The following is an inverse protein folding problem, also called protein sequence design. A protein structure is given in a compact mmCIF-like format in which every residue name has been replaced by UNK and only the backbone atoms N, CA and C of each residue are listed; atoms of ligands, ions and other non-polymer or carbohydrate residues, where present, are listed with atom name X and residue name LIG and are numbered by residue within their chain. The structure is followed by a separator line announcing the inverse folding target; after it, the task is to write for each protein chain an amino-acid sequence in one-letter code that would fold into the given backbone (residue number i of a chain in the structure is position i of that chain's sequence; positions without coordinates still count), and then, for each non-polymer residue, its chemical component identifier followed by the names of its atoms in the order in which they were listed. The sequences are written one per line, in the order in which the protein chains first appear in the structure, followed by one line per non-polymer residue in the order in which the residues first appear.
data_IF_158201932823
#
_entry.id   IF_158201932823
#
_cell.length_a   1.000
_cell.length_b   1.000
_cell.length_c   1.000
_cell.angle_alpha   90.00
_cell.angle_beta   90.00
_cell.angle_gamma   90.00
#
_symmetry.space_group_name_H-M   'P 1'
#
loop_
_entity.id
_entity.type
_entity.pdbx_description
1 polymer ?
#
# COMPACT_ATOMS: atom_id res chain seq x y z
N UNK A 1 -3.69 -22.63 -14.39
CA UNK A 1 -2.96 -22.21 -12.88
C UNK A 1 -2.93 -20.64 -13.58
N UNK A 2 -4.02 -19.73 -12.65
CA UNK A 2 -3.94 -18.48 -13.21
C UNK A 2 -3.16 -17.71 -12.95
N UNK A 3 -3.50 -16.86 -13.53
CA UNK A 3 -1.92 -15.34 -13.27
C UNK A 3 -2.54 -14.02 -13.46
N UNK A 4 -2.12 -13.90 -12.22
CA UNK A 4 -2.57 -12.02 -12.21
C UNK A 4 -1.69 -11.33 -13.08
N UNK A 5 -2.20 -10.74 -13.67
CA UNK A 5 -1.86 -9.45 -14.28
C UNK A 5 -1.37 -8.12 -13.61
N UNK A 6 -0.39 -7.42 -13.58
CA UNK A 6 -0.15 -6.16 -13.14
C UNK A 6 0.16 -4.93 -13.99
N UNK A 7 -0.95 -4.25 -13.75
CA UNK A 7 -0.85 -3.39 -14.70
C UNK A 7 -0.97 -1.67 -13.46
N UNK A 8 -0.87 -0.40 -14.16
CA UNK A 8 -1.61 0.84 -13.88
C UNK A 8 -2.72 1.10 -13.50
N UNK A 9 -3.18 1.17 -12.59
CA UNK A 9 -4.90 1.50 -12.52
C UNK A 9 -5.43 2.87 -13.63
N UNK A 10 -6.36 2.56 -13.69
CA UNK A 10 -7.03 3.59 -14.85
C UNK A 10 -8.51 4.30 -14.06
N UNK A 11 -8.53 5.42 -14.74
CA UNK A 11 -9.64 5.77 -13.45
C UNK A 11 -11.42 4.57 -13.79
N UNK A 12 -11.78 4.02 -14.80
CA UNK A 12 -12.14 3.37 -14.71
C UNK A 12 -12.72 1.83 -13.73
N UNK A 13 -11.10 1.90 -13.00
CA UNK A 13 -11.09 1.19 -11.64
C UNK A 13 -11.53 1.50 -10.21
N UNK A 14 -11.72 3.09 -10.25
CA UNK A 14 -12.04 3.40 -9.47
C UNK A 14 -13.53 2.91 -8.30
N UNK A 15 -14.09 2.58 -9.16
CA UNK A 15 -15.26 2.12 -8.20
C UNK A 15 -14.40 0.61 -7.08
N UNK A 16 -13.98 -0.07 -8.22
CA UNK A 16 -12.81 -1.15 -7.29
C UNK A 16 -12.39 -0.90 -6.25
N UNK A 17 -11.47 -0.16 -6.64
CA UNK A 17 -10.34 0.71 -5.82
C UNK A 17 -11.11 1.61 -4.84
N UNK A 18 -11.78 1.75 -4.83
CA UNK A 18 -12.95 2.50 -3.60
C UNK A 18 -13.82 1.45 -2.20
N UNK A 19 -13.81 0.17 -3.09
CA UNK A 19 -13.77 -0.65 -2.22
C UNK A 19 -13.09 -1.92 -1.81
N UNK A 20 -11.89 -1.90 -2.48
CA UNK A 20 -10.55 -2.03 -1.13
C UNK A 20 -10.11 -1.44 -0.33
N UNK A 21 -10.20 0.30 -0.78
CA UNK A 21 -10.17 1.21 0.97
C UNK A 21 -10.98 0.96 1.91
N UNK A 22 -12.66 0.54 1.37
CA UNK A 22 -13.34 0.54 2.44
C UNK A 22 -13.00 -0.93 3.47
N UNK A 23 -12.69 -1.99 2.14
CA UNK A 23 -12.37 -2.77 3.15
C UNK A 23 -10.95 -2.95 4.00
N UNK A 24 -9.80 -1.83 3.59
CA UNK A 24 -8.46 -1.57 4.66
C UNK A 24 -8.99 -1.20 5.80
N UNK A 25 -10.10 -0.20 5.78
CA UNK A 25 -10.46 0.48 7.06
C UNK A 25 -11.27 -0.53 7.98
N UNK A 26 -11.68 -1.43 7.45
CA UNK A 26 -12.42 -2.61 8.04
C UNK A 26 -11.81 -3.66 8.63
N UNK A 27 -10.68 -3.72 7.39
CA UNK A 27 -9.15 -4.76 8.64
C UNK A 27 -8.70 -4.04 9.42
N UNK A 28 -8.43 -2.60 9.67
CA UNK A 28 -7.52 -1.92 10.44
C UNK A 28 -8.04 -1.50 11.53
N UNK A 29 -9.46 -1.71 11.57
CA UNK A 29 -10.27 -0.94 12.72
C UNK A 29 -10.02 -1.76 13.94
N UNK A 30 -9.90 -3.50 13.94
CA UNK A 30 -9.31 -3.78 15.26
C UNK A 30 -8.05 -3.30 15.80
N UNK A 31 -6.89 -2.73 14.61
CA UNK A 31 -5.76 -2.43 15.24
C UNK A 31 -5.64 -1.08 15.88
N UNK A 32 -6.90 0.18 15.93
CA UNK A 32 -7.03 1.61 15.91
C UNK A 32 -8.16 2.18 16.08
N UNK A 33 -8.40 1.50 17.63
CA UNK A 33 -10.00 2.09 18.17
C UNK A 33 -9.84 3.97 17.58
N UNK A 34 -9.40 4.48 17.37
CA UNK A 34 -9.35 5.85 17.33
C UNK A 34 -9.75 6.04 15.59
N UNK A 35 -9.84 5.20 14.80
CA UNK A 35 -10.17 5.43 13.59
C UNK A 35 -11.86 5.64 13.76
N UNK A 36 -12.27 6.97 13.21
CA UNK A 36 -13.72 7.21 13.29
C UNK A 36 -15.00 6.91 12.70
N UNK A 37 -16.18 6.56 13.15
CA UNK A 37 -17.27 5.36 12.42
C UNK A 37 -17.19 6.41 11.03
N UNK A 38 -17.86 5.25 10.50
CA UNK A 38 -17.73 5.70 8.90
C UNK A 38 -18.92 6.52 8.92
N UNK A 39 -18.59 7.36 7.73
CA UNK A 39 -18.13 6.97 6.22
C UNK A 39 -16.75 7.55 6.35
N UNK A 40 -15.33 6.92 6.55
CA UNK A 40 -14.37 7.16 7.01
C UNK A 40 -13.33 7.01 4.94
N UNK A 41 -12.62 8.02 4.83
CA UNK A 41 -12.03 7.74 3.69
C UNK A 41 -10.49 8.15 4.00
N UNK A 42 -9.07 7.57 3.41
CA UNK A 42 -8.12 7.25 3.52
C UNK A 42 -7.35 7.85 2.65
N UNK A 43 -8.12 7.79 1.68
CA UNK A 43 -7.20 8.55 -0.03
C UNK A 43 -7.59 9.42 -1.17
N UNK A 44 -7.37 10.48 -1.70
CA UNK A 44 -7.95 10.83 -3.01
C UNK A 44 -7.45 9.69 -4.33
N UNK A 45 -8.19 8.83 -3.93
CA UNK A 45 -7.95 7.68 -5.50
C UNK A 45 -7.99 8.42 -6.25
N UNK A 46 -9.15 9.02 -6.95
CA UNK A 46 -8.97 10.02 -8.30
C UNK A 46 -8.05 10.49 -8.54
N UNK A 47 -7.88 11.83 -7.68
CA UNK A 47 -6.54 12.09 -7.88
C UNK A 47 -5.38 11.28 -7.87
N UNK A 48 -5.13 10.31 -7.37
CA UNK A 48 -4.11 9.33 -7.34
C UNK A 48 -3.77 8.52 -8.57
N UNK A 49 -4.88 8.40 -9.03
CA UNK A 49 -4.93 7.41 -10.66
C UNK A 49 -4.16 8.73 -11.37
N UNK A 50 -5.14 9.68 -11.53
CA UNK A 50 -4.58 10.98 -12.40
C UNK A 50 -3.27 11.60 -12.13
N UNK A 51 -2.37 11.19 -11.05
CA UNK A 51 -1.29 11.83 -10.80
C UNK A 51 -0.14 11.34 -11.87
N UNK A 52 0.78 12.05 -12.31
CA UNK A 52 1.85 11.59 -13.13
C UNK A 52 2.69 10.85 -11.79
N UNK A 53 2.65 11.81 -10.59
CA UNK A 53 3.64 11.40 -9.40
C UNK A 53 3.46 10.28 -8.64
N UNK A 54 2.38 9.91 -8.91
CA UNK A 54 1.84 8.48 -8.05
C UNK A 54 1.89 6.82 -9.10
N UNK A 55 2.40 6.14 -8.14
CA UNK A 55 2.19 4.99 -9.22
C UNK A 55 1.32 4.18 -8.39
N UNK A 56 0.37 3.67 -9.48
CA UNK A 56 -1.32 3.16 -8.62
C UNK A 56 -0.58 1.88 -9.53
N UNK A 57 -1.33 0.60 -8.49
CA UNK A 57 -0.97 -0.73 -9.56
C UNK A 57 -1.67 -0.96 -9.01
N UNK A 58 -2.59 -2.15 -10.01
CA UNK A 58 -3.35 -3.03 -9.81
C UNK A 58 -3.28 -4.36 -10.00
N UNK A 59 -3.46 -5.56 -9.72
CA UNK A 59 -3.69 -7.18 -10.10
C UNK A 59 -4.99 -7.69 -10.35
N UNK A 60 -4.76 -7.84 -11.64
CA UNK A 60 -5.87 -8.48 -12.37
C UNK A 60 -6.26 -10.08 -13.13
N UNK A 61 -6.96 -10.92 -12.41
CA UNK A 61 -7.16 -12.13 -12.87
C UNK A 61 -8.33 -12.45 -13.22
N UNK A 62 -7.88 -12.73 -14.47
CA UNK A 62 -9.87 -12.74 -15.21
C UNK A 62 -10.39 -11.51 -15.95
N UNK A 63 -9.78 -10.32 -15.89
CA UNK A 63 -10.30 -9.80 -15.83
C UNK A 63 -10.67 -8.96 -14.69
N UNK A 64 -10.49 -9.61 -13.34
CA UNK A 64 -10.97 -8.89 -11.95
C UNK A 64 -9.80 -8.28 -11.28
N UNK A 65 -10.19 -7.57 -10.79
CA UNK A 65 -9.25 -6.86 -9.79
C UNK A 65 -9.46 -7.83 -8.29
N UNK A 66 -7.94 -8.06 -8.33
CA UNK A 66 -7.98 -8.76 -6.66
C UNK A 66 -6.54 -8.17 -5.65
N UNK A 67 -6.23 -7.15 -6.50
CA UNK A 67 -4.72 -6.15 -5.46
C UNK A 67 -4.71 -4.71 -6.12
N UNK A 68 -4.07 -4.71 -5.03
CA UNK A 68 -3.76 -2.90 -5.53
C UNK A 68 -2.76 -2.82 -4.63
N UNK A 69 -1.78 -1.31 -4.89
CA UNK A 69 -0.70 -1.01 -4.36
C UNK A 69 -0.38 0.76 -4.58
N UNK A 70 0.19 1.23 -3.94
CA UNK A 70 0.65 2.56 -4.59
C UNK A 70 1.68 3.04 -4.52
N UNK A 71 2.82 3.82 -4.36
CA UNK A 71 4.09 4.66 -4.16
C UNK A 71 4.04 6.14 -4.43
N UNK A 72 4.53 6.76 -3.70
CA UNK A 72 4.72 7.84 -4.44
C UNK A 72 5.97 8.63 -3.19
N UNK A 73 6.74 9.46 -4.27
CA UNK A 73 8.10 10.22 -3.35
C UNK A 73 7.83 11.06 -2.22
N UNK A 74 8.00 10.86 -0.94
CA UNK A 74 7.81 11.59 0.77
C UNK A 74 9.26 11.79 0.69
N UNK A 75 9.38 13.77 1.33
CA UNK A 75 10.58 14.15 1.39
C UNK A 75 10.90 13.61 2.75
N UNK A 76 12.19 13.46 2.84
CA UNK A 76 13.55 12.79 4.33
C UNK A 76 13.51 13.83 5.17
N UNK A 77 13.78 13.60 5.91
CA UNK A 77 13.99 14.38 7.42
C UNK A 77 15.73 14.70 6.54
N UNK A 78 15.90 16.21 6.64
CA UNK A 78 17.50 16.79 6.39
C UNK A 78 18.41 16.27 6.75
N UNK A 79 18.72 15.59 8.02
CA UNK A 79 19.91 15.07 8.43
C UNK A 79 19.84 13.47 7.97
N UNK A 80 18.83 12.88 6.88
CA UNK A 80 19.20 11.37 6.29
C UNK A 80 20.35 11.67 5.39
N UNK A 81 20.68 10.57 4.68
CA UNK A 81 21.87 10.66 3.79
C UNK A 81 21.13 10.80 2.25
N UNK A 82 19.47 10.71 2.76
CA UNK A 82 18.96 10.79 1.00
C UNK A 82 17.86 11.71 1.23
N UNK A 83 17.36 12.25 0.51
CA UNK A 83 16.42 13.63 0.36
C UNK A 83 14.84 13.41 0.46
N UNK A 84 14.80 12.52 -0.22
CA UNK A 84 13.44 11.95 -0.43
C UNK A 84 13.40 10.22 -0.57
N UNK A 85 12.41 9.26 -0.29
CA UNK A 85 11.61 8.28 -0.16
C UNK A 85 10.73 8.16 -0.92
N UNK A 86 10.86 6.77 -1.56
CA UNK A 86 9.31 6.04 -1.56
C UNK A 86 8.36 5.62 -0.85
N UNK A 87 6.86 5.98 -0.71
CA UNK A 87 6.12 5.89 0.36
C UNK A 87 5.03 5.05 -0.35
N UNK A 88 5.08 3.57 0.43
CA UNK A 88 4.13 2.38 -0.35
C UNK A 88 3.06 2.45 0.62
N UNK A 89 1.68 2.60 -0.51
CA UNK A 89 0.23 2.59 0.53
C UNK A 89 -0.62 1.67 0.02
N UNK A 90 -1.57 1.42 0.83
CA UNK A 90 -3.12 1.18 -0.18
C UNK A 90 -2.70 -0.47 -0.72
N UNK A 91 -2.25 -1.17 0.22
CA UNK A 91 -1.95 -2.77 -0.11
C UNK A 91 -3.27 -3.57 0.56
N UNK A 92 -3.84 -4.32 -0.73
CA UNK A 92 -4.59 -4.98 -0.36
C UNK A 92 -4.83 -5.59 -1.14
N UNK A 93 -4.79 -6.56 -0.65
CA UNK A 93 -5.36 -8.19 -1.51
C UNK A 93 -6.72 -8.85 -1.06
N UNK A 94 -7.88 -9.28 -2.27
CA UNK A 94 -8.89 -9.67 -1.58
C UNK A 94 -8.61 -11.39 -1.05
N UNK A 95 -9.75 -12.17 -0.31
CA UNK A 95 -9.24 -12.71 0.97
C UNK A 95 -9.08 -14.02 0.04
N UNK A 96 -9.81 -14.00 -1.22
CA UNK A 96 -9.54 -15.39 -2.10
C UNK A 96 -7.89 -15.67 -2.14
N UNK A 97 -7.21 -14.73 -3.02
CA UNK A 97 -5.90 -14.53 -3.72
C UNK A 97 -5.03 -14.09 -2.54
N UNK A 98 -5.33 -14.29 -1.36
CA UNK A 98 -3.82 -13.84 -0.11
C UNK A 98 -2.87 -15.08 0.02
N UNK A 99 -2.03 -15.36 0.47
CA UNK A 99 -1.29 -16.32 0.57
C UNK A 99 -0.28 -16.82 -0.98
N UNK A 100 -0.56 -16.29 -2.16
CA UNK A 100 -0.64 -16.56 -3.55
C UNK A 100 0.54 -15.95 -4.05
N UNK A 101 1.51 -14.93 -3.48
CA UNK A 101 2.21 -14.43 -3.94
C UNK A 101 2.37 -12.78 -4.70
N UNK A 102 0.68 -12.21 -5.02
CA UNK A 102 0.92 -11.44 -5.69
C UNK A 102 0.69 -10.28 -5.11
N UNK A 103 0.54 -9.79 -3.54
CA UNK A 103 1.67 -8.57 -2.94
C UNK A 103 2.58 -8.27 -2.97
N UNK A 104 3.11 -9.57 -2.64
CA UNK A 104 5.00 -9.43 -3.20
C UNK A 104 4.86 -8.68 -4.92
N UNK A 105 4.27 -9.23 -6.13
CA UNK A 105 4.33 -8.94 -7.61
C UNK A 105 4.18 -7.40 -7.46
N UNK A 106 3.36 -6.96 -6.69
CA UNK A 106 3.09 -5.62 -6.52
C UNK A 106 4.13 -4.91 -5.80
N UNK A 107 4.48 -5.39 -4.78
CA UNK A 107 5.30 -4.27 -4.05
C UNK A 107 6.92 -4.67 -4.91
N UNK A 108 7.46 -5.28 -5.75
CA UNK A 108 8.52 -5.60 -6.71
C UNK A 108 7.83 -4.21 -7.81
N UNK A 109 6.83 -4.30 -8.01
CA UNK A 109 6.36 -3.42 -9.55
C UNK A 109 6.85 -1.88 -8.61
N UNK A 110 6.46 -1.17 -7.50
CA UNK A 110 6.22 -0.36 -6.83
C UNK A 110 8.01 0.01 -6.68
N UNK A 111 8.65 -1.79 -5.87
CA UNK A 111 10.00 -1.08 -5.86
C UNK A 111 10.99 -0.55 -7.28
N UNK A 112 10.57 -1.40 -8.38
CA UNK A 112 11.06 -1.19 -9.51
C UNK A 112 10.91 0.26 -10.66
N UNK A 113 9.66 0.84 -9.91
CA UNK A 113 9.24 2.24 -9.80
C UNK A 113 10.13 3.41 -9.27
N UNK A 114 10.39 2.99 -7.79
CA UNK A 114 11.28 3.67 -6.90
C UNK A 114 12.72 3.71 -8.00
N UNK A 115 13.04 2.98 -8.22
CA UNK A 115 14.54 2.57 -9.02
C UNK A 115 14.37 3.55 -9.95
N UNK A 116 13.66 3.68 -10.55
CA UNK A 116 13.63 4.33 -12.19
C UNK A 116 13.59 5.87 -11.57
N UNK A 117 13.16 6.16 -10.61
CA UNK A 117 12.48 7.54 -10.01
C UNK A 117 14.02 7.83 -9.00
N UNK A 118 15.07 7.46 -8.94
CA UNK A 118 16.18 7.14 -8.25
C UNK A 118 15.98 7.33 -6.66
N UNK A 119 14.67 6.99 -5.99
CA UNK A 119 14.16 6.92 -4.89
C UNK A 119 14.64 5.49 -4.25
N UNK A 120 15.66 5.55 -3.26
CA UNK A 120 16.73 3.84 -2.78
C UNK A 120 16.39 3.71 -1.56
N UNK A 121 15.39 4.77 -1.22
CA UNK A 121 15.01 4.20 0.26
C UNK A 121 13.41 4.20 -0.23
N UNK A 122 13.06 2.56 0.92
CA UNK A 122 11.57 2.49 0.29
C UNK A 122 11.04 2.08 1.91
N UNK A 123 9.53 2.86 2.02
CA UNK A 123 9.11 3.16 3.69
C UNK A 123 7.63 2.37 3.14
N UNK A 124 7.48 1.46 4.29
CA UNK A 124 5.78 1.83 4.72
C UNK A 124 5.57 1.53 6.00
N UNK A 125 4.22 1.68 6.34
CA UNK A 125 4.13 1.53 7.71
C UNK A 125 2.84 0.54 7.86
N UNK A 126 2.92 -0.34 8.87
CA UNK A 126 2.24 -1.44 9.23
C UNK A 126 1.86 -1.30 10.95
N UNK A 127 0.28 -1.69 11.31
CA UNK A 127 0.52 -2.00 12.45
C UNK A 127 1.17 -2.99 13.47
N UNK A 128 1.80 -2.54 14.29
CA UNK A 128 2.95 -3.61 15.07
C UNK A 128 2.15 -4.90 15.49
N UNK A 129 0.95 -5.33 15.40
CA UNK A 129 -0.26 -6.15 15.79
C UNK A 129 -0.39 -6.90 14.76
N UNK A 130 0.20 -6.31 13.12
CA UNK A 130 -0.04 -7.31 11.92
C UNK A 130 0.60 -8.13 11.48
N UNK A 131 0.58 -9.12 12.49
CA UNK A 131 2.34 -10.23 11.93
C UNK A 131 1.78 -10.27 10.74
N UNK A 132 0.43 -10.91 10.24
CA UNK A 132 1.19 -11.50 8.66
C UNK A 132 1.06 -10.57 7.41
N UNK A 133 0.98 -9.30 8.21
CA UNK A 133 1.81 -8.55 6.72
C UNK A 133 2.88 -8.10 7.15
N UNK A 134 3.49 -7.72 8.47
CA UNK A 134 4.81 -8.12 8.79
C UNK A 134 5.57 -9.16 8.62
N UNK A 135 5.27 -10.38 8.61
CA UNK A 135 5.92 -11.35 7.72
C UNK A 135 6.38 -10.83 6.35
N UNK A 136 5.00 -11.09 5.70
CA UNK A 136 4.54 -10.46 4.21
C UNK A 136 5.79 -9.56 4.01
N UNK A 137 6.29 -8.35 4.18
CA UNK A 137 6.86 -7.17 3.59
C UNK A 137 8.31 -7.89 4.28
N UNK A 138 8.61 -8.58 5.45
CA UNK A 138 10.29 -9.25 6.08
C UNK A 138 10.57 -10.10 4.90
N UNK A 139 9.45 -10.99 4.05
CA UNK A 139 10.22 -11.64 2.72
C UNK A 139 10.47 -10.83 1.94
N UNK A 140 10.17 -9.33 1.07
CA UNK A 140 10.80 -8.46 0.45
C UNK A 140 11.98 -8.26 0.45
N UNK A 141 12.39 -7.83 1.88
CA UNK A 141 13.75 -7.34 2.41
C UNK A 141 13.28 -6.00 3.23
N UNK A 142 11.65 -5.78 3.97
CA UNK A 142 11.78 -4.87 4.87
C UNK A 142 11.93 -5.39 5.85
N UNK A 143 12.60 -4.30 6.94
CA UNK A 143 12.67 -4.75 8.89
C UNK A 143 12.25 -3.56 8.88
N UNK A 144 11.74 -4.12 10.05
CA UNK A 144 11.22 -2.94 11.12
C UNK A 144 12.05 -2.05 11.52
N UNK A 145 11.74 -0.40 11.57
CA UNK A 145 12.76 0.70 12.17
C UNK A 145 12.24 0.88 13.17
N UNK A 146 11.32 1.81 12.92
CA UNK A 146 10.76 2.81 14.31
C UNK A 146 9.73 2.18 14.94
N UNK A 147 9.41 2.72 16.09
CA UNK A 147 8.26 2.42 16.55
C UNK A 147 7.31 3.58 16.84
N UNK A 148 6.17 4.21 16.56
CA UNK A 148 4.93 4.70 16.83
C UNK A 148 4.41 4.36 18.20
N UNK A 149 4.80 5.29 19.22
CA UNK A 149 3.90 5.45 20.36
C UNK A 149 3.19 6.58 20.47
N UNK A 150 1.72 6.00 21.24
CA UNK A 150 0.89 6.97 21.35
C UNK A 150 0.00 6.44 22.60
N UNK A 151 -0.36 7.69 23.25
CA UNK A 151 -0.79 7.84 24.71
C UNK A 151 -2.01 8.96 24.05
N UNK A 152 -3.28 8.38 24.73
CA UNK A 152 -4.25 9.54 24.82
C UNK A 152 -4.42 10.01 25.87
N UNK A 153 -4.65 11.63 25.79
CA UNK A 153 -4.78 11.88 27.77
C UNK A 153 -6.23 12.12 28.48
N UNK A 154 -7.32 11.89 27.58
CA UNK A 154 -8.77 11.45 27.81
C UNK A 154 -9.31 10.54 26.91
#
# INVERSE_FOLDING_TARGET
MERAIIRDAVLKDLPVLKTFEQELVKAERPFDPTIRPDPVSYYDLEEYVRSEDVKVVVAEVDGTLVSSGYAYAKPARTYLDHAQYAYLGFMYTVPEYRGKGINQKIVRVLMDWARENNLFEVRLTVYNENLPAIKAYEKVGFKEHLNEMRLRLK
#
